data_IF_594971617391
#
_entry.id   IF_594971617391
#
_cell.length_a   1.000
_cell.length_b   1.000
_cell.length_c   1.000
_cell.angle_alpha   90.00
_cell.angle_beta   90.00
_cell.angle_gamma   90.00
#
_symmetry.space_group_name_H-M   'P 1'
#
loop_
_entity.id
_entity.type
_entity.pdbx_description
1 polymer ?
#
# COMPACT_ATOMS: atom_id res chain seq x y z
N UNK A 1 1.78 16.10 49.57
CA UNK A 1 1.69 15.30 48.54
C UNK A 1 0.33 14.72 47.68
N UNK A 2 0.56 15.23 46.45
CA UNK A 2 -0.66 15.53 45.37
C UNK A 2 -0.45 13.91 44.68
N UNK A 3 -1.42 13.44 45.16
CA UNK A 3 -1.75 11.83 44.68
C UNK A 3 -1.82 11.98 42.91
N UNK A 4 -0.62 11.69 41.89
CA UNK A 4 -0.72 11.00 40.38
C UNK A 4 -2.05 10.22 40.67
N UNK A 5 -2.52 9.95 40.91
CA UNK A 5 -3.66 8.86 40.27
C UNK A 5 -3.45 9.19 39.20
N UNK A 6 -3.11 8.93 37.96
CA UNK A 6 -3.22 8.89 36.77
C UNK A 6 -4.25 8.44 36.09
N UNK A 7 -5.57 8.44 36.16
CA UNK A 7 -6.78 7.05 35.34
C UNK A 7 -5.96 6.55 34.43
N UNK A 8 -5.64 5.24 34.49
CA UNK A 8 -5.24 4.76 33.45
C UNK A 8 -6.35 4.38 32.59
N UNK A 9 -6.79 4.92 31.46
CA UNK A 9 -7.42 4.53 30.31
C UNK A 9 -7.38 3.16 30.07
N UNK A 10 -8.24 2.70 30.15
CA UNK A 10 -8.00 0.80 29.69
C UNK A 10 -7.97 0.92 28.29
N UNK A 11 -7.18 0.94 27.84
CA UNK A 11 -7.01 0.97 26.34
C UNK A 11 -7.04 -0.51 26.03
N UNK A 12 -8.49 -0.71 25.80
CA UNK A 12 -9.28 -2.04 24.99
C UNK A 12 -7.64 -2.58 24.05
N UNK A 13 -7.13 -3.68 24.38
CA UNK A 13 -6.24 -4.78 23.33
C UNK A 13 -6.80 -4.77 21.77
N UNK A 14 -8.24 -4.39 21.91
CA UNK A 14 -8.81 -4.85 20.39
C UNK A 14 -9.68 -2.93 20.04
N UNK A 15 -8.64 -2.12 19.83
CA UNK A 15 -9.21 -1.06 19.28
C UNK A 15 -9.34 -1.32 17.54
N UNK A 16 -10.77 -1.59 17.14
CA UNK A 16 -11.67 -2.13 16.35
C UNK A 16 -10.93 -1.04 15.12
N UNK A 17 -11.25 -1.26 13.91
CA UNK A 17 -10.90 0.12 12.72
C UNK A 17 -11.67 0.77 13.54
N UNK A 18 -11.08 2.57 13.19
CA UNK A 18 -12.00 3.40 13.66
C UNK A 18 -12.74 3.56 12.25
N UNK A 19 -14.18 3.16 12.03
CA UNK A 19 -14.97 3.28 11.39
C UNK A 19 -15.15 4.82 10.46
N UNK A 20 -15.02 5.81 11.69
CA UNK A 20 -14.92 7.26 11.03
C UNK A 20 -13.63 7.66 9.98
N UNK A 21 -12.48 7.84 9.93
CA UNK A 21 -11.15 7.62 9.58
C UNK A 21 -11.45 6.80 8.49
N UNK A 22 -11.60 5.46 8.65
CA UNK A 22 -12.08 4.65 7.03
C UNK A 22 -13.25 5.24 6.42
N UNK A 23 -14.25 5.50 6.35
CA UNK A 23 -15.50 5.68 5.85
C UNK A 23 -15.06 7.36 5.30
N UNK A 24 -13.86 8.11 5.97
CA UNK A 24 -13.23 9.60 5.52
C UNK A 24 -12.70 9.45 4.54
N UNK A 25 -11.80 8.03 4.47
CA UNK A 25 -10.91 7.84 3.30
C UNK A 25 -10.99 7.42 2.16
N UNK A 26 -11.84 6.18 3.14
CA UNK A 26 -13.03 5.39 1.55
C UNK A 26 -13.31 6.47 0.64
N UNK A 27 -14.17 7.69 1.32
CA UNK A 27 -15.32 8.30 0.13
C UNK A 27 -14.03 9.50 -0.31
N UNK A 28 -12.97 9.79 0.21
CA UNK A 28 -11.90 10.57 -0.09
C UNK A 28 -11.84 9.92 -1.60
N UNK A 29 -11.34 8.45 -1.61
CA UNK A 29 -10.80 7.84 -2.46
C UNK A 29 -11.54 7.69 -3.74
N UNK A 30 -12.95 7.38 -3.92
CA UNK A 30 -14.31 7.05 -4.54
C UNK A 30 -14.50 8.70 -4.90
N UNK A 31 -14.48 9.87 -4.63
CA UNK A 31 -14.76 10.92 -4.86
C UNK A 31 -13.57 11.43 -5.75
N UNK A 32 -12.06 11.18 -5.50
CA UNK A 32 -11.33 11.71 -6.33
C UNK A 32 -11.03 10.85 -7.31
N UNK A 33 -11.40 9.47 -7.55
CA UNK A 33 -11.57 8.65 -8.87
C UNK A 33 -12.45 9.35 -9.65
N UNK A 34 -13.78 9.75 -8.98
CA UNK A 34 -14.89 9.88 -9.58
C UNK A 34 -14.54 11.41 -10.37
N UNK A 35 -13.69 12.77 -9.79
CA UNK A 35 -13.33 13.65 -10.06
C UNK A 35 -12.05 13.55 -10.91
N UNK A 36 -11.33 12.53 -11.29
CA UNK A 36 -10.37 12.58 -11.92
C UNK A 36 -10.92 12.05 -13.23
N UNK A 37 -11.97 10.71 -12.83
CA UNK A 37 -12.27 10.39 -14.13
C UNK A 37 -13.17 11.37 -15.25
N UNK A 38 -13.78 12.11 -14.28
CA UNK A 38 -14.52 13.15 -14.92
C UNK A 38 -13.85 14.70 -15.96
N UNK A 39 -12.63 14.62 -14.99
CA UNK A 39 -11.68 16.02 -15.46
C UNK A 39 -10.86 15.19 -16.48
N UNK A 40 -10.07 14.45 -16.10
CA UNK A 40 -9.27 13.63 -16.76
C UNK A 40 -9.41 12.86 -18.07
N UNK A 41 -9.47 11.39 -17.23
CA UNK A 41 -9.99 10.36 -18.30
C UNK A 41 -9.90 9.27 -17.67
N UNK A 42 -10.58 8.14 -18.12
CA UNK A 42 -11.01 6.57 -17.19
C UNK A 42 -9.60 6.28 -16.57
N UNK A 43 -8.37 6.00 -17.48
CA UNK A 43 -7.02 5.34 -17.70
C UNK A 43 -6.66 5.69 -16.19
N UNK A 44 -6.76 7.28 -15.87
CA UNK A 44 -5.75 7.95 -14.74
C UNK A 44 -6.63 8.26 -13.51
N UNK A 45 -8.13 7.54 -13.61
CA UNK A 45 -9.00 7.50 -12.52
C UNK A 45 -8.34 5.34 -11.74
N UNK A 46 -8.46 4.92 -12.64
CA UNK A 46 -8.42 3.65 -12.74
C UNK A 46 -7.04 3.89 -11.87
N UNK A 47 -5.61 4.33 -12.59
CA UNK A 47 -4.39 4.41 -11.75
C UNK A 47 -4.62 4.92 -10.23
N UNK A 48 -5.24 5.82 -9.99
CA UNK A 48 -5.88 6.75 -9.07
C UNK A 48 -6.18 5.15 -7.95
N UNK A 49 -7.14 4.78 -8.69
CA UNK A 49 -7.50 3.58 -7.29
C UNK A 49 -7.10 2.47 -7.44
N UNK A 50 -6.17 2.15 -8.33
CA UNK A 50 -4.67 1.39 -7.85
C UNK A 50 -4.32 1.57 -6.83
N UNK A 51 -3.60 2.88 -7.12
CA UNK A 51 -2.62 3.38 -6.00
C UNK A 51 -3.34 3.49 -4.56
N UNK A 52 -4.53 3.78 -4.54
CA UNK A 52 -5.13 4.38 -3.37
C UNK A 52 -5.27 2.89 -2.43
N UNK A 53 -5.48 1.60 -3.36
CA UNK A 53 -5.81 0.49 -3.04
C UNK A 53 -4.48 -0.49 -2.31
N UNK A 54 -3.56 -0.19 -3.37
CA UNK A 54 -2.07 -0.48 -3.18
C UNK A 54 -2.01 0.12 -1.25
N UNK A 55 -1.63 1.31 -1.65
CA UNK A 55 -1.50 2.31 -0.30
C UNK A 55 -2.18 1.47 0.96
N UNK A 56 -3.94 1.30 0.66
CA UNK A 56 -4.77 0.32 1.90
C UNK A 56 -4.04 -0.93 2.22
N UNK A 57 -3.38 -1.56 1.07
CA UNK A 57 -2.88 -2.89 1.34
C UNK A 57 -1.58 -3.04 2.06
N UNK A 58 -0.84 -1.92 1.72
CA UNK A 58 0.30 -1.61 2.53
C UNK A 58 0.08 -1.59 4.04
N UNK A 59 -0.84 -0.18 3.96
CA UNK A 59 -1.62 0.17 5.82
C UNK A 59 -1.55 -1.35 6.75
N UNK A 60 -2.37 -2.18 6.14
CA UNK A 60 -2.76 -3.30 6.37
C UNK A 60 -1.81 -4.45 6.95
N UNK A 61 -0.53 -4.35 6.09
CA UNK A 61 0.21 -5.55 6.07
C UNK A 61 1.34 -5.21 7.17
N UNK A 62 1.49 -3.85 7.68
CA UNK A 62 2.42 -3.15 8.29
C UNK A 62 4.03 -3.42 7.63
N UNK A 63 3.89 -3.25 6.76
CA UNK A 63 4.93 -3.10 5.87
C UNK A 63 5.99 -2.69 6.05
N UNK A 64 7.00 -2.74 7.40
CA UNK A 64 8.07 -2.15 7.71
C UNK A 64 9.40 -2.58 8.01
N UNK A 65 10.30 -1.87 7.82
CA UNK A 65 11.77 -2.65 7.67
C UNK A 65 12.21 -2.93 9.57
N UNK A 66 11.72 -2.06 10.48
CA UNK A 66 11.95 -2.24 11.40
C UNK A 66 11.15 -3.26 12.35
N UNK A 67 9.95 -3.13 11.97
CA UNK A 67 9.11 -4.37 12.51
C UNK A 67 8.99 -5.52 12.42
N UNK A 68 9.39 -5.63 11.17
CA UNK A 68 9.58 -7.44 10.46
C UNK A 68 10.51 -7.61 11.14
N UNK A 69 11.55 -7.03 10.69
CA UNK A 69 13.53 -7.43 11.03
C UNK A 69 13.71 -8.15 12.82
N UNK A 70 12.62 -7.21 13.47
CA UNK A 70 12.38 -7.36 15.08
C UNK A 70 11.67 -8.73 15.19
N UNK A 71 10.31 -8.70 14.20
CA UNK A 71 9.83 -10.06 14.83
C UNK A 71 9.95 -11.17 14.09
N UNK A 72 11.28 -11.12 12.79
CA UNK A 72 11.91 -12.28 12.33
C UNK A 72 12.99 -12.69 13.27
N UNK A 73 13.71 -11.66 13.92
CA UNK A 73 15.18 -12.31 14.42
C UNK A 73 14.77 -12.62 15.83
N UNK A 74 13.78 -11.88 17.00
CA UNK A 74 14.03 -11.83 17.67
C UNK A 74 12.73 -12.78 18.32
N UNK A 75 11.76 -12.63 17.32
CA UNK A 75 10.52 -13.73 17.82
C UNK A 75 10.34 -14.66 17.46
N UNK A 76 11.23 -15.09 16.11
CA UNK A 76 11.19 -16.06 15.11
C UNK A 76 9.88 -16.19 14.56
N UNK A 77 9.48 -15.15 14.03
CA UNK A 77 7.88 -15.05 13.96
C UNK A 77 8.02 -14.44 12.58
N UNK A 78 8.88 -15.36 11.61
CA UNK A 78 9.10 -14.56 10.18
C UNK A 78 7.81 -14.61 9.13
N UNK A 79 6.44 -14.97 9.43
CA UNK A 79 5.45 -15.28 8.26
C UNK A 79 5.08 -13.94 7.42
N UNK A 80 5.17 -12.33 8.12
CA UNK A 80 5.36 -11.39 7.58
C UNK A 80 6.50 -11.32 6.27
N UNK A 81 7.70 -11.75 7.10
CA UNK A 81 9.18 -11.53 5.68
C UNK A 81 8.57 -12.51 4.67
N UNK A 82 8.37 -13.14 5.02
CA UNK A 82 8.36 -14.55 3.89
C UNK A 82 6.78 -14.41 2.80
N UNK A 83 5.69 -13.80 3.57
CA UNK A 83 4.18 -13.32 2.80
C UNK A 83 4.96 -11.80 1.97
N UNK A 84 6.22 -10.76 2.14
CA UNK A 84 6.32 -10.47 1.62
C UNK A 84 7.63 -10.76 0.10
N UNK A 85 8.47 -11.56 0.55
CA UNK A 85 9.41 -12.33 0.07
C UNK A 85 8.13 -12.70 -1.49
N UNK A 86 7.49 -13.68 -0.96
CA UNK A 86 6.91 -14.17 -2.15
C UNK A 86 5.76 -13.45 -2.93
N UNK A 87 4.86 -12.26 -2.47
CA UNK A 87 4.69 -11.27 -3.04
C UNK A 87 5.33 -10.46 -4.15
N UNK A 88 7.30 -10.37 -3.79
CA UNK A 88 7.96 -10.01 -4.73
C UNK A 88 8.04 -10.50 -5.72
N UNK A 89 8.57 -12.24 -5.66
CA UNK A 89 8.59 -12.81 -6.37
C UNK A 89 7.24 -13.31 -7.14
N UNK A 90 6.13 -13.34 -6.90
CA UNK A 90 4.80 -13.17 -7.78
C UNK A 90 4.79 -11.59 -9.20
N UNK A 91 5.30 -10.62 -8.20
CA UNK A 91 5.26 -9.86 -9.02
C UNK A 91 6.25 -9.45 -9.85
N UNK A 92 7.57 -9.89 -9.68
CA UNK A 92 9.03 -10.58 -10.46
C UNK A 92 8.46 -11.49 -11.62
N UNK A 93 7.55 -12.76 -11.71
CA UNK A 93 7.46 -13.28 -12.23
C UNK A 93 5.83 -12.57 -13.22
N UNK A 94 5.01 -11.92 -12.87
CA UNK A 94 4.30 -11.32 -13.66
C UNK A 94 4.59 -9.98 -14.52
N UNK A 95 5.96 -9.43 -13.78
CA UNK A 95 6.49 -7.96 -14.71
C UNK A 95 7.87 -8.80 -15.90
N UNK A 96 8.64 -9.26 -15.42
CA UNK A 96 9.69 -9.81 -15.86
C UNK A 96 9.56 -10.36 -17.72
N UNK A 97 8.35 -11.41 -17.82
CA UNK A 97 8.02 -11.42 -18.92
C UNK A 97 7.13 -10.36 -19.84
N UNK A 98 6.64 -9.69 -18.75
CA UNK A 98 5.53 -8.56 -19.75
C UNK A 98 7.14 -7.14 -20.24
N UNK A 99 7.72 -6.84 -19.14
CA UNK A 99 8.89 -5.81 -19.44
C UNK A 99 9.80 -6.71 -20.48
N UNK A 100 10.19 -8.03 -21.34
CA UNK A 100 10.73 -8.68 -21.95
C UNK A 100 10.41 -8.86 -23.11
N UNK A 101 9.07 -8.97 -23.24
CA UNK A 101 8.13 -8.56 -24.39
C UNK A 101 8.21 -6.99 -25.21
N UNK A 102 8.85 -5.84 -24.54
CA UNK A 102 8.94 -4.63 -25.05
C UNK A 102 8.54 -3.69 -25.34
N UNK A 103 6.69 -4.81 -25.94
CA UNK A 103 6.05 -3.70 -26.29
C UNK A 103 4.34 -4.05 -25.72
N UNK A 104 3.78 -3.64 -24.51
CA UNK A 104 3.07 -4.26 -24.19
C UNK A 104 1.49 -3.17 -24.26
N UNK A 105 1.26 -3.66 -25.79
CA UNK A 105 -0.13 -1.99 -26.11
C UNK A 105 0.22 -1.68 -27.22
N UNK A 106 1.31 -1.74 -27.95
CA UNK A 106 1.74 -1.17 -29.12
C UNK A 106 2.38 -0.18 -28.86
N UNK A 107 2.67 0.41 -27.63
CA UNK A 107 3.33 1.79 -27.16
C UNK A 107 5.08 1.42 -27.05
N UNK A 108 5.81 2.32 -28.27
CA UNK A 108 7.18 1.74 -27.46
C UNK A 108 7.74 2.34 -26.35
N UNK A 109 8.69 1.68 -25.53
CA UNK A 109 9.41 2.42 -24.46
C UNK A 109 9.41 3.46 -24.36
N UNK A 110 9.03 4.55 -23.59
CA UNK A 110 9.57 6.00 -23.93
C UNK A 110 10.85 6.26 -24.40
N UNK A 111 11.08 6.46 -25.64
CA UNK A 111 12.40 6.67 -26.38
C UNK A 111 13.22 7.96 -25.17
N UNK A 112 14.45 7.58 -25.12
CA UNK A 112 15.18 8.05 -24.56
C UNK A 112 15.15 9.78 -25.29
N UNK A 113 14.91 10.94 -24.23
CA UNK A 113 15.21 12.20 -24.75
C UNK A 113 16.12 12.88 -25.41
N UNK A 114 17.28 12.89 -26.39
CA UNK A 114 18.02 13.81 -26.57
C UNK A 114 19.47 12.65 -27.06
N UNK A 115 20.16 12.68 -27.51
CA UNK A 115 21.28 12.21 -27.56
C UNK A 115 22.25 13.30 -27.00
N UNK A 116 22.70 12.97 -25.57
CA UNK A 116 24.42 13.82 -25.55
C UNK A 116 25.32 12.47 -24.50
#
# INVERSE_FOLDING_TARGET
MTDITASAKSLSPFAGIDRAPALVVGAAIVFGALAIGRLVDAPQALLFLIGGLMGAALYHGSFGFTGGWRRMVVERRGRGMRAQLLMIGVTAIAFFPLLALGNVGGQPPVKPKEPW
#
